data_IF_829590306274
#
_entry.id   IF_829590306274
#
_cell.length_a   1.000
_cell.length_b   1.000
_cell.length_c   1.000
_cell.angle_alpha   90.00
_cell.angle_beta   90.00
_cell.angle_gamma   90.00
#
_symmetry.space_group_name_H-M   'P 1'
#
loop_
_entity.id
_entity.type
_entity.pdbx_description
1 polymer ?
#
# COMPACT_ATOMS: atom_id res chain seq x y z
N UNK A 1 4.97 4.38 -25.70
CA UNK A 1 4.49 3.40 -26.94
C UNK A 1 4.33 4.20 -28.35
N UNK A 2 4.30 3.20 -29.29
CA UNK A 2 4.41 3.50 -30.89
C UNK A 2 2.90 3.39 -31.26
N UNK A 3 2.49 4.37 -32.00
CA UNK A 3 0.61 4.05 -32.58
C UNK A 3 0.82 2.50 -33.08
N UNK A 4 1.42 1.45 -33.62
CA UNK A 4 1.90 0.18 -33.73
C UNK A 4 1.30 -0.75 -32.65
N UNK A 5 2.15 -0.62 -31.52
CA UNK A 5 1.93 -1.11 -30.48
C UNK A 5 0.72 -0.97 -29.76
N UNK A 6 0.50 0.25 -29.85
CA UNK A 6 -0.94 0.48 -29.17
C UNK A 6 -2.21 -0.34 -29.57
N UNK A 7 -2.20 -0.32 -31.40
CA UNK A 7 -2.76 -0.97 -32.18
C UNK A 7 -2.80 -2.42 -32.02
N UNK A 8 -1.88 -2.69 -31.84
CA UNK A 8 -1.27 -4.37 -31.64
C UNK A 8 -2.35 -4.89 -29.96
N UNK A 9 -2.29 -4.18 -28.82
CA UNK A 9 -2.83 -4.16 -28.07
C UNK A 9 -4.18 -4.09 -28.10
N UNK A 10 -4.55 -3.15 -28.47
CA UNK A 10 -5.93 -3.18 -28.92
C UNK A 10 -6.45 -4.57 -29.89
N UNK A 11 -5.80 -4.81 -30.79
CA UNK A 11 -5.93 -6.02 -31.08
C UNK A 11 -6.73 -7.05 -30.56
N UNK A 12 -5.26 -7.86 -29.78
CA UNK A 12 -5.20 -8.82 -29.05
C UNK A 12 -6.40 -8.57 -27.85
N UNK A 13 -6.68 -7.60 -27.36
CA UNK A 13 -7.89 -7.34 -26.54
C UNK A 13 -9.16 -7.33 -26.73
N UNK A 14 -8.88 -7.25 -28.21
CA UNK A 14 -10.57 -7.55 -29.05
C UNK A 14 -10.80 -9.13 -29.42
N UNK A 15 -9.54 -9.58 -29.74
CA UNK A 15 -9.17 -11.01 -30.08
C UNK A 15 -9.98 -12.13 -28.57
N UNK A 16 -9.30 -11.69 -27.59
CA UNK A 16 -9.66 -12.32 -26.24
C UNK A 16 -10.79 -11.79 -25.82
N UNK A 17 -11.12 -11.04 -25.95
CA UNK A 17 -12.94 -10.53 -25.53
C UNK A 17 -14.07 -11.27 -26.50
N UNK A 18 -13.34 -11.79 -28.02
CA UNK A 18 -14.36 -12.72 -28.75
C UNK A 18 -14.33 -14.09 -28.15
N UNK A 19 -13.47 -14.59 -27.83
CA UNK A 19 -12.88 -15.63 -27.43
C UNK A 19 -13.63 -15.94 -26.15
N UNK A 20 -13.84 -15.08 -25.23
CA UNK A 20 -13.99 -14.98 -23.95
C UNK A 20 -15.66 -15.24 -24.61
N UNK A 21 -16.30 -14.38 -25.36
CA UNK A 21 -17.59 -14.11 -25.43
C UNK A 21 -18.32 -15.63 -26.39
N UNK A 22 -17.48 -16.24 -26.99
CA UNK A 22 -17.38 -17.79 -27.66
C UNK A 22 -17.68 -18.57 -26.49
N UNK A 23 -16.63 -18.46 -25.54
CA UNK A 23 -16.79 -19.50 -24.44
C UNK A 23 -17.73 -19.26 -23.73
N UNK A 24 -18.58 -18.14 -23.31
CA UNK A 24 -19.37 -17.55 -22.49
C UNK A 24 -20.80 -18.61 -23.29
N UNK A 25 -20.74 -18.36 -24.64
CA UNK A 25 -21.97 -18.64 -25.00
C UNK A 25 -21.91 -20.32 -25.12
N UNK A 26 -20.61 -20.89 -25.75
CA UNK A 26 -20.61 -22.79 -25.28
C UNK A 26 -20.95 -22.56 -24.00
N UNK A 27 -20.74 -22.41 -23.18
CA UNK A 27 -21.50 -22.19 -21.31
C UNK A 27 -22.74 -22.27 -21.55
N UNK A 28 -23.21 -21.38 -21.88
CA UNK A 28 -24.71 -20.93 -22.15
C UNK A 28 -24.87 -20.06 -20.90
N UNK A 29 -23.92 -19.34 -20.37
CA UNK A 29 -23.65 -19.14 -19.31
C UNK A 29 -23.56 -17.18 -19.86
N UNK A 30 -24.66 -16.82 -20.41
CA UNK A 30 -24.63 -15.19 -20.64
C UNK A 30 -24.41 -14.59 -19.16
N UNK A 31 -23.42 -13.33 -19.02
CA UNK A 31 -23.47 -12.30 -17.97
C UNK A 31 -24.73 -11.68 -17.53
N UNK A 32 -25.99 -11.85 -18.17
CA UNK A 32 -27.04 -11.60 -17.49
C UNK A 32 -27.89 -12.63 -16.74
N UNK A 33 -27.37 -13.96 -17.20
CA UNK A 33 -27.98 -15.24 -16.57
C UNK A 33 -27.50 -15.62 -15.05
N UNK A 34 -26.07 -15.43 -14.96
CA UNK A 34 -25.69 -15.52 -13.67
C UNK A 34 -25.84 -14.11 -12.62
N UNK A 35 -25.96 -12.79 -13.01
CA UNK A 35 -26.24 -12.09 -12.35
C UNK A 35 -27.61 -11.96 -11.29
N UNK A 36 -28.80 -12.28 -12.50
CA UNK A 36 -30.00 -12.89 -12.20
C UNK A 36 -30.29 -14.50 -11.40
N UNK A 37 -29.20 -14.96 -11.55
CA UNK A 37 -29.56 -16.21 -11.24
C UNK A 37 -29.10 -15.96 -9.67
N UNK A 38 -27.70 -15.28 -9.20
CA UNK A 38 -27.10 -15.62 -8.24
C UNK A 38 -26.93 -14.18 -7.30
N UNK A 39 -27.49 -13.14 -8.43
CA UNK A 39 -27.47 -11.75 -7.52
C UNK A 39 -28.71 -11.49 -7.03
N UNK A 40 -29.80 -11.61 -7.55
CA UNK A 40 -31.06 -11.53 -8.17
C UNK A 40 -32.14 -12.54 -7.26
N UNK A 41 -31.82 -13.54 -7.63
CA UNK A 41 -32.83 -15.04 -7.24
C UNK A 41 -32.59 -16.15 -6.15
N UNK A 42 -30.92 -15.67 -5.58
CA UNK A 42 -29.59 -16.41 -4.49
C UNK A 42 -29.51 -15.63 -3.96
N UNK A 43 -29.52 -14.02 -3.53
CA UNK A 43 -29.33 -13.02 -2.81
C UNK A 43 -28.83 -13.70 -0.83
N UNK A 44 -29.09 -14.82 -1.05
CA UNK A 44 -28.80 -15.16 0.91
C UNK A 44 -27.49 -15.77 0.21
N UNK A 45 -27.04 -16.60 -0.69
CA UNK A 45 -25.66 -17.42 -1.12
C UNK A 45 -25.21 -16.56 -1.70
N UNK A 46 -25.73 -15.46 -2.26
CA UNK A 46 -24.29 -14.67 -2.97
C UNK A 46 -23.53 -13.64 -1.92
N UNK A 47 -24.91 -13.24 -0.79
CA UNK A 47 -24.23 -12.64 0.11
C UNK A 47 -23.30 -13.55 1.30
N UNK A 48 -24.05 -14.45 1.66
CA UNK A 48 -23.06 -15.47 2.30
C UNK A 48 -21.37 -16.00 1.77
N UNK A 49 -20.99 -16.08 0.58
CA UNK A 49 -20.44 -16.85 -0.32
C UNK A 49 -19.77 -15.44 -0.68
N UNK A 50 -20.13 -14.68 -1.55
CA UNK A 50 -19.26 -13.78 -2.14
C UNK A 50 -19.33 -12.44 -1.48
N UNK A 51 -20.31 -11.99 -1.02
CA UNK A 51 -20.04 -10.54 -0.19
C UNK A 51 -19.88 -10.34 1.26
N UNK A 52 -19.45 -11.45 1.58
CA UNK A 52 -19.12 -11.48 2.66
C UNK A 52 -17.26 -11.61 2.54
N UNK A 53 -17.25 -11.63 1.34
CA UNK A 53 -15.31 -11.89 1.14
C UNK A 53 -15.40 -10.48 0.35
N UNK A 54 -15.82 -9.66 -0.42
CA UNK A 54 -15.96 -8.19 -0.41
C UNK A 54 -15.00 -7.44 0.97
N UNK A 55 -14.11 -6.50 0.53
CA UNK A 55 -13.76 -5.76 1.45
C UNK A 55 -14.82 -3.90 1.29
N UNK A 56 -14.53 -3.52 2.31
CA UNK A 56 -15.63 -1.98 2.36
C UNK A 56 -15.17 -1.37 0.59
N UNK A 57 -14.06 -1.46 0.01
CA UNK A 57 -13.51 -0.39 -1.41
C UNK A 57 -14.64 -1.23 -2.32
N UNK A 58 -14.07 -3.11 -2.28
CA UNK A 58 -15.02 -3.80 -3.44
C UNK A 58 -16.34 -3.61 -3.39
N UNK A 59 -17.13 -3.48 -1.65
CA UNK A 59 -18.68 -3.14 -1.57
C UNK A 59 -18.81 -1.78 -1.79
N UNK A 60 -18.14 -0.96 -2.29
CA UNK A 60 -18.42 -0.06 -2.73
C UNK A 60 -18.21 0.44 -4.33
N UNK A 61 -17.51 0.10 -5.11
CA UNK A 61 -17.64 -0.02 -5.71
C UNK A 61 -18.89 -1.23 -6.39
N UNK A 62 -19.15 -2.17 -6.19
CA UNK A 62 -20.02 -3.18 -6.03
C UNK A 62 -21.41 -2.38 -6.24
N UNK A 63 -21.36 -1.48 -5.41
CA UNK A 63 -23.24 -0.54 -4.85
C UNK A 63 -23.15 0.22 -6.36
N UNK A 64 -21.86 0.65 -7.25
CA UNK A 64 -22.53 1.74 -8.24
C UNK A 64 -22.18 0.83 -9.88
N UNK A 65 -22.20 -0.54 -9.73
CA UNK A 65 -22.45 -1.36 -10.93
C UNK A 65 -23.93 -0.84 -11.44
N UNK A 66 -25.12 -0.79 -10.37
CA UNK A 66 -26.75 -0.79 -10.67
C UNK A 66 -27.48 -1.01 -9.59
N UNK A 67 -28.39 -0.85 -9.49
CA UNK A 67 -29.90 -1.18 -8.48
C UNK A 67 -29.97 -2.18 -7.68
N UNK A 68 -29.73 -3.20 -8.46
CA UNK A 68 -29.71 -4.74 -8.01
C UNK A 68 -28.11 -5.12 -7.08
N UNK A 69 -27.34 -4.63 -7.31
CA UNK A 69 -26.29 -4.34 -6.51
C UNK A 69 -26.66 -3.62 -5.14
N UNK A 70 -27.15 -2.47 -5.27
CA UNK A 70 -27.46 -1.99 -3.84
C UNK A 70 -28.87 -2.62 -3.69
N UNK A 71 -29.66 -2.96 -4.22
CA UNK A 71 -30.99 -3.79 -2.76
C UNK A 71 -30.27 -5.06 -2.49
N UNK A 72 -28.99 -5.76 -2.82
CA UNK A 72 -28.21 -6.64 -2.00
C UNK A 72 -27.52 -6.71 -1.06
N UNK A 73 -26.68 -4.78 -1.06
CA UNK A 73 -25.92 -4.55 -0.05
C UNK A 73 -27.06 -4.28 1.07
N UNK A 74 -28.13 -3.49 0.49
CA UNK A 74 -28.89 -2.97 1.51
C UNK A 74 -29.61 -4.65 1.95
N UNK A 75 -30.26 -5.23 1.46
CA UNK A 75 -30.41 -6.85 2.09
C UNK A 75 -29.38 -7.51 2.57
N UNK A 76 -27.85 -7.26 3.07
CA UNK A 76 -27.20 -7.40 3.54
C UNK A 76 -26.87 -6.89 5.12
N UNK A 77 -27.74 -6.01 5.05
CA UNK A 77 -27.48 -4.90 6.16
C UNK A 77 -26.27 -3.85 5.67
N UNK A 78 -25.94 -3.91 4.52
CA UNK A 78 -24.88 -3.17 4.43
C UNK A 78 -25.73 -1.49 4.49
N UNK A 79 -25.05 -0.33 5.00
CA UNK A 79 -25.32 1.18 4.57
C UNK A 79 -24.01 1.52 4.15
N UNK A 80 -24.68 1.45 2.41
CA UNK A 80 -24.18 1.89 1.37
C UNK A 80 -23.74 3.29 1.75
N UNK A 81 -24.40 4.22 2.54
CA UNK A 81 -23.88 5.91 2.64
C UNK A 81 -22.38 6.02 3.32
N UNK A 82 -22.43 4.47 4.35
CA UNK A 82 -21.28 4.59 5.18
C UNK A 82 -19.97 4.10 4.51
N UNK A 83 -20.11 3.48 3.41
CA UNK A 83 -18.86 2.59 2.73
C UNK A 83 -18.03 4.08 2.26
N UNK A 84 -16.63 3.64 2.10
CA UNK A 84 -15.65 4.35 1.95
C UNK A 84 -14.34 3.38 1.10
N UNK A 85 -13.99 4.43 0.17
CA UNK A 85 -13.19 3.37 -0.13
C UNK A 85 -11.71 3.65 0.32
N UNK A 86 -10.51 2.71 0.34
CA UNK A 86 -9.37 3.36 0.94
C UNK A 86 -8.32 1.99 -0.33
N UNK A 87 -6.96 2.78 -1.29
CA UNK A 87 -5.90 2.73 -1.77
C UNK A 87 -5.82 0.95 -1.33
N UNK A 88 -5.17 0.66 0.07
CA UNK A 88 -4.47 -0.43 0.77
C UNK A 88 -5.51 -1.29 0.77
N UNK A 89 -7.36 -1.36 0.47
CA UNK A 89 -7.97 -2.19 0.35
C UNK A 89 -8.20 -2.63 -1.48
N UNK A 90 -7.28 -2.31 -2.00
CA UNK A 90 -7.45 -2.56 -3.53
C UNK A 90 -6.49 -4.20 -3.48
N UNK A 91 -7.43 -4.77 -4.10
CA UNK A 91 -6.68 -6.70 -4.30
C UNK A 91 -6.64 -6.34 -5.71
N UNK A 92 -6.55 -5.57 -6.53
CA UNK A 92 -5.85 -5.75 -7.80
C UNK A 92 -6.16 -4.40 -8.91
N UNK A 93 -4.91 -4.15 -9.66
CA UNK A 93 -4.52 -3.53 -10.28
C UNK A 93 -6.36 -2.81 -11.32
N UNK A 94 -7.14 -3.59 -11.50
CA UNK A 94 -8.06 -3.02 -12.08
C UNK A 94 -9.40 -2.24 -10.94
N UNK A 95 -9.11 -2.46 -9.84
CA UNK A 95 -10.11 -1.70 -8.43
C UNK A 95 -9.03 -0.89 -8.43
N UNK A 96 -7.80 -0.54 -8.46
CA UNK A 96 -6.99 0.54 -8.32
C UNK A 96 -7.00 1.51 -9.28
N UNK A 97 -7.19 1.24 -10.54
CA UNK A 97 -7.42 2.04 -11.44
C UNK A 97 -8.84 2.88 -11.24
N UNK A 98 -9.98 1.78 -10.98
CA UNK A 98 -11.36 2.02 -10.67
C UNK A 98 -11.36 3.42 -9.72
N UNK A 99 -10.59 3.32 -8.67
CA UNK A 99 -10.32 4.33 -7.54
C UNK A 99 -9.51 5.29 -8.05
N UNK A 100 -8.60 4.88 -8.91
CA UNK A 100 -7.82 6.13 -9.39
C UNK A 100 -8.88 7.10 -10.50
N UNK A 101 -9.45 6.71 -11.01
CA UNK A 101 -10.78 7.70 -11.96
C UNK A 101 -11.76 8.22 -11.01
N UNK A 102 -11.37 8.01 -9.95
CA UNK A 102 -13.07 8.48 -8.72
C UNK A 102 -12.40 9.63 -7.73
N UNK A 103 -10.63 9.65 -7.70
CA UNK A 103 -10.35 10.78 -6.78
C UNK A 103 -11.03 11.75 -7.60
N UNK A 104 -11.27 12.78 -6.09
CA UNK A 104 -11.18 14.12 -6.49
C UNK A 104 -9.75 14.69 -6.23
N UNK A 105 -8.67 14.80 -7.46
CA UNK A 105 -7.52 15.16 -7.56
C UNK A 105 -7.82 16.50 -6.98
N UNK A 106 -6.72 17.23 -6.03
CA UNK A 106 -6.53 18.22 -5.86
C UNK A 106 -7.11 19.07 -4.83
N UNK A 107 -8.54 18.51 -4.88
CA UNK A 107 -9.44 18.39 -3.61
C UNK A 107 -8.81 18.28 -2.00
N UNK A 108 -9.38 19.42 -0.99
CA UNK A 108 -9.13 18.71 0.30
C UNK A 108 -10.02 17.40 0.95
N UNK A 109 -9.54 16.05 1.12
CA UNK A 109 -10.56 15.35 1.79
C UNK A 109 -10.81 15.78 3.17
N UNK A 110 -12.54 15.71 2.97
CA UNK A 110 -13.03 16.11 4.31
C UNK A 110 -13.02 15.32 5.75
N UNK A 111 -12.48 14.21 5.20
CA UNK A 111 -12.43 12.69 6.12
C UNK A 111 -10.99 12.80 6.76
N UNK A 112 -9.96 12.63 5.65
CA UNK A 112 -8.37 12.86 5.63
C UNK A 112 -7.95 14.10 6.27
N UNK A 113 -8.48 15.19 6.06
CA UNK A 113 -7.90 16.49 6.66
C UNK A 113 -6.86 16.65 5.61
N UNK A 114 -6.54 16.41 4.97
CA UNK A 114 -5.60 16.52 3.89
C UNK A 114 -5.81 16.61 2.30
N UNK A 115 -5.01 17.33 1.20
CA UNK A 115 -5.70 17.25 -0.26
C UNK A 115 -5.03 15.72 -0.92
N UNK A 116 -5.76 15.29 -1.93
CA UNK A 116 -5.57 14.11 -2.37
C UNK A 116 -4.82 14.77 -3.33
N UNK A 117 -3.42 14.50 -3.50
CA UNK A 117 -2.46 14.76 -4.96
C UNK A 117 -1.63 13.43 -4.79
N UNK A 118 -1.34 13.51 -6.15
CA UNK A 118 -0.43 12.36 -6.95
C UNK A 118 0.94 11.28 -5.70
N UNK A 119 1.58 12.43 -5.03
CA UNK A 119 2.47 12.18 -4.13
C UNK A 119 1.36 11.35 -2.82
N UNK A 120 0.75 11.82 -2.25
CA UNK A 120 -0.14 10.85 -1.19
C UNK A 120 -0.51 9.72 -2.04
N UNK A 121 -1.00 9.52 -2.87
CA UNK A 121 -1.64 8.17 -4.13
C UNK A 121 -0.46 7.31 -4.28
N UNK A 122 0.72 7.71 -4.51
CA UNK A 122 2.28 7.11 -4.46
C UNK A 122 2.35 6.38 -3.10
N UNK A 123 2.32 7.30 -1.87
CA UNK A 123 2.60 6.80 -0.78
C UNK A 123 1.52 5.81 -0.29
N UNK A 124 0.47 5.99 -0.46
CA UNK A 124 -0.53 4.93 -0.04
C UNK A 124 -0.93 3.63 -0.81
N UNK A 125 -0.10 3.49 -1.87
CA UNK A 125 0.14 3.05 -3.03
C UNK A 125 1.49 1.86 -2.12
N UNK A 126 2.35 2.56 -1.95
CA UNK A 126 2.94 1.86 -1.07
C UNK A 126 2.89 1.04 0.10
N UNK A 127 2.16 1.83 0.82
CA UNK A 127 1.71 1.45 1.91
C UNK A 127 0.71 -0.42 1.46
N UNK A 128 0.07 -0.51 0.19
CA UNK A 128 -0.13 -1.84 0.12
C UNK A 128 0.45 -2.89 0.57
N UNK A 129 2.17 -2.57 -0.05
CA UNK A 129 3.03 -3.33 0.16
C UNK A 129 3.14 -4.62 -0.88
N UNK A 130 2.20 -3.68 -2.22
CA UNK A 130 2.23 -4.79 -3.82
C UNK A 130 3.25 -3.78 -4.66
N UNK A 131 4.16 -3.81 -4.89
CA UNK A 131 5.35 -3.62 -5.91
C UNK A 131 4.48 -3.12 -7.44
N UNK A 132 3.48 -4.11 -7.76
CA UNK A 132 2.73 -4.45 -8.98
C UNK A 132 2.07 -3.03 -8.79
N UNK A 133 1.61 -2.59 -8.20
CA UNK A 133 0.46 -1.28 -7.86
C UNK A 133 1.17 -0.25 -8.12
N UNK A 134 2.63 0.01 -7.27
CA UNK A 134 3.38 0.92 -7.36
C UNK A 134 4.04 1.34 -8.72
N UNK A 135 4.35 -0.18 -8.90
CA UNK A 135 5.10 0.44 -10.53
C UNK A 135 4.01 0.74 -11.74
N UNK A 136 2.43 0.39 -11.73
CA UNK A 136 1.89 0.66 -12.41
C UNK A 136 1.34 2.10 -12.20
N UNK A 137 1.04 2.86 -11.15
CA UNK A 137 1.22 3.87 -10.66
C UNK A 137 1.88 4.68 -11.44
N UNK A 138 3.64 4.69 -11.28
CA UNK A 138 4.69 4.88 -11.77
C UNK A 138 4.77 4.85 -13.58
N UNK A 139 4.88 3.81 -14.10
CA UNK A 139 4.43 3.36 -15.63
C UNK A 139 3.54 3.59 -16.34
N UNK A 140 2.08 3.81 -15.61
CA UNK A 140 1.51 3.83 -16.49
C UNK A 140 0.54 5.14 -16.06
N UNK A 141 0.58 5.27 -15.14
CA UNK A 141 0.06 6.82 -14.41
C UNK A 141 0.82 7.85 -14.58
N UNK A 142 1.79 7.80 -14.63
CA UNK A 142 2.93 8.57 -14.50
C UNK A 142 3.30 9.50 -13.05
N UNK A 143 1.67 9.21 -12.08
CA UNK A 143 2.25 9.58 -10.42
C UNK A 143 3.40 9.82 -10.41
N UNK A 144 3.13 11.44 -9.45
CA UNK A 144 4.54 12.42 -8.72
C UNK A 144 4.60 11.23 -7.68
N UNK A 145 5.54 10.97 -7.21
CA UNK A 145 6.14 10.56 -5.81
C UNK A 145 7.17 11.70 -5.07
N UNK A 146 7.09 11.62 -3.65
CA UNK A 146 8.02 12.39 -2.84
C UNK A 146 8.66 11.00 -2.28
N UNK A 147 9.64 11.76 -0.99
CA UNK A 147 10.28 11.04 0.26
C UNK A 147 9.54 10.00 0.95
N UNK A 148 8.15 10.40 1.09
CA UNK A 148 7.29 9.46 1.75
C UNK A 148 6.84 8.00 1.13
N UNK A 149 6.90 8.19 -0.10
CA UNK A 149 6.79 6.61 -0.83
C UNK A 149 7.88 5.59 -0.43
N UNK A 150 9.05 6.34 -0.41
CA UNK A 150 10.70 5.46 -0.32
C UNK A 150 10.67 5.41 1.23
N UNK A 151 10.44 6.00 1.95
CA UNK A 151 9.55 5.74 3.46
C UNK A 151 8.59 4.55 4.07
N UNK A 152 7.56 5.02 3.63
CA UNK A 152 6.25 3.94 3.14
C UNK A 152 7.19 2.32 2.92
N UNK A 153 8.25 2.20 1.85
CA UNK A 153 8.50 1.28 1.31
C UNK A 153 9.69 0.22 2.16
N UNK A 154 10.39 1.55 3.21
CA UNK A 154 10.68 0.69 4.01
C UNK A 154 10.39 0.35 5.11
N UNK A 155 9.15 0.94 5.64
CA UNK A 155 8.16 0.39 7.00
C UNK A 155 7.56 -0.96 6.75
N UNK A 156 7.27 -0.47 5.80
CA UNK A 156 6.67 -2.28 5.08
C UNK A 156 7.85 -3.10 5.10
N UNK A 157 8.85 -2.80 5.32
CA UNK A 157 10.10 -4.03 4.60
C UNK A 157 10.30 -4.75 3.80
N UNK A 158 9.77 -3.86 2.32
CA UNK A 158 9.81 -4.65 0.71
C UNK A 158 10.83 -3.95 0.38
N UNK A 159 11.84 -4.82 0.73
CA UNK A 159 13.40 -4.37 -0.10
C UNK A 159 13.29 -4.35 -1.38
N UNK A 160 12.11 -5.10 -2.30
CA UNK A 160 12.64 -4.71 -3.92
C UNK A 160 11.58 -3.36 -4.65
N UNK A 161 10.32 -3.10 -3.26
CA UNK A 161 9.52 -1.76 -3.44
C UNK A 161 11.03 -0.63 -3.49
N UNK A 162 11.67 -0.42 -2.31
CA UNK A 162 12.87 0.42 -1.96
C UNK A 162 14.01 0.20 -2.95
N UNK A 163 14.63 -1.01 -3.18
CA UNK A 163 15.25 -0.91 -4.43
C UNK A 163 14.61 -0.25 -5.88
N UNK A 164 12.99 -0.42 -6.20
CA UNK A 164 12.28 0.05 -7.43
C UNK A 164 12.92 1.38 -7.48
N UNK A 165 11.86 2.17 -5.92
CA UNK A 165 12.47 3.80 -5.46
C UNK A 165 13.30 4.08 -5.95
N UNK A 166 14.32 3.70 -4.95
CA UNK A 166 15.87 4.20 -5.34
C UNK A 166 16.47 4.02 -7.30
N UNK A 167 16.04 3.01 -7.48
CA UNK A 167 16.58 3.09 -8.92
C UNK A 167 16.07 3.61 -9.88
N UNK A 168 14.65 4.31 -9.73
CA UNK A 168 13.51 5.11 -10.39
C UNK A 168 13.71 7.28 -9.35
N UNK A 169 14.42 7.22 -8.76
CA UNK A 169 14.95 8.54 -8.65
C UNK A 169 13.89 8.67 -7.90
N UNK A 170 13.24 8.10 -6.96
CA UNK A 170 12.29 8.81 -6.04
C UNK A 170 12.89 9.75 -4.78
N UNK A 171 12.25 11.06 -4.96
CA UNK A 171 13.03 11.32 -3.43
C UNK A 171 13.50 11.31 -2.22
N UNK A 172 14.44 11.15 -1.46
CA UNK A 172 14.05 10.66 0.28
C UNK A 172 15.14 11.70 0.61
N UNK A 173 14.84 11.65 2.16
CA UNK A 173 15.68 12.45 3.14
C UNK A 173 16.46 10.92 3.13
N UNK A 174 18.30 11.59 3.58
CA UNK A 174 19.06 10.76 3.88
C UNK A 174 19.29 10.06 5.46
N UNK A 175 19.06 11.15 6.14
CA UNK A 175 19.11 11.26 7.84
C UNK A 175 17.64 10.22 8.19
N UNK A 176 16.56 10.89 7.58
CA UNK A 176 15.06 10.38 8.05
C UNK A 176 14.98 8.89 7.60
N UNK A 177 14.71 8.59 6.54
CA UNK A 177 14.51 7.74 5.83
C UNK A 177 15.91 6.23 6.58
N UNK A 178 17.19 6.94 6.95
CA UNK A 178 18.23 5.92 7.91
C UNK A 178 17.29 5.46 9.32
N UNK A 179 17.10 6.42 9.84
CA UNK A 179 16.41 6.49 11.41
C UNK A 179 14.94 5.63 11.03
N UNK A 180 14.17 6.22 10.53
CA UNK A 180 12.91 5.65 10.56
C UNK A 180 13.22 3.97 10.16
N UNK A 181 14.01 3.55 8.98
CA UNK A 181 13.96 2.25 8.60
C UNK A 181 14.69 1.18 9.92
N UNK A 182 15.62 2.33 10.86
CA UNK A 182 16.20 1.22 11.79
C UNK A 182 15.39 1.04 13.12
N UNK A 183 14.72 2.31 13.39
CA UNK A 183 12.89 2.26 14.24
C UNK A 183 12.02 1.18 13.87
N UNK A 184 12.02 0.80 12.46
CA UNK A 184 11.02 -0.18 12.43
C UNK A 184 11.24 -1.36 12.68
N UNK A 185 12.59 -2.13 12.58
CA UNK A 185 13.06 -3.01 12.70
C UNK A 185 13.25 -3.97 11.09
N UNK A 186 13.33 -3.63 10.11
CA UNK A 186 13.65 -4.05 9.08
C UNK A 186 14.53 -3.93 8.16
N UNK A 187 15.67 -5.06 8.62
CA UNK A 187 16.97 -5.05 8.96
C UNK A 187 17.55 -4.85 7.35
N UNK A 188 16.75 -5.73 6.45
CA UNK A 188 17.37 -5.55 5.02
C UNK A 188 17.09 -4.05 4.25
N UNK A 189 15.95 -3.46 4.79
CA UNK A 189 16.26 -2.09 4.41
C UNK A 189 16.96 -1.66 4.81
N UNK A 190 17.08 -1.67 5.97
CA UNK A 190 18.64 -0.36 7.11
C UNK A 190 19.56 -1.02 6.38
N UNK A 191 20.27 -2.41 6.37
CA UNK A 191 21.49 -2.53 5.12
C UNK A 191 21.25 -2.25 3.71
N UNK A 192 20.22 -2.20 3.37
CA UNK A 192 20.34 -1.30 1.92
C UNK A 192 20.46 -0.19 2.03
N UNK A 193 19.67 0.69 2.76
CA UNK A 193 19.59 2.22 3.08
C UNK A 193 21.14 2.73 3.27
N UNK A 194 21.79 1.92 3.99
CA UNK A 194 22.91 2.13 5.10
C UNK A 194 24.10 1.82 3.89
N UNK A 195 24.04 1.23 3.33
CA UNK A 195 25.27 0.78 2.08
C UNK A 195 24.73 1.78 0.37
N UNK A 196 23.66 2.49 0.38
CA UNK A 196 23.06 3.34 -0.42
C UNK A 196 23.73 4.83 -0.06
N UNK A 197 22.90 5.36 1.04
CA UNK A 197 23.29 6.41 1.31
C UNK A 197 24.71 6.89 2.28
N UNK A 198 25.13 5.82 2.97
CA UNK A 198 26.33 5.95 3.58
C UNK A 198 26.13 7.33 5.08
N UNK A 199 25.38 7.00 6.02
CA UNK A 199 24.90 8.09 6.21
C UNK A 199 25.84 8.65 7.43
N UNK A 200 25.93 9.57 7.70
CA UNK A 200 27.40 10.31 9.16
C UNK A 200 27.10 9.15 10.48
N UNK A 201 28.76 9.06 10.85
CA UNK A 201 28.39 9.23 12.31
C UNK A 201 27.21 9.10 13.70
N UNK A 202 26.92 10.57 13.17
CA UNK A 202 25.82 10.80 13.99
C UNK A 202 24.35 10.36 13.82
N UNK A 203 24.32 10.46 12.32
CA UNK A 203 23.15 9.95 12.15
C UNK A 203 22.75 8.29 12.14
N UNK A 204 24.25 7.70 12.24
CA UNK A 204 23.81 5.99 13.05
C UNK A 204 23.75 5.71 14.09
N UNK A 205 24.53 6.81 15.11
CA UNK A 205 23.80 6.95 16.34
C UNK A 205 22.41 7.16 16.85
N UNK A 206 22.01 8.66 15.88
CA UNK A 206 20.57 8.42 16.03
C UNK A 206 19.82 7.60 15.56
N UNK A 207 19.89 6.86 14.96
CA UNK A 207 19.51 5.33 14.20
C UNK A 207 19.36 3.80 14.83
N UNK A 208 20.59 4.15 15.91
CA UNK A 208 20.16 3.02 16.73
C UNK A 208 19.82 3.62 18.20
N UNK A 209 19.99 4.82 18.39
CA UNK A 209 18.73 4.75 19.62
C UNK A 209 17.07 4.86 19.26
N UNK A 210 17.05 4.83 18.30
CA UNK A 210 15.87 5.20 17.75
C UNK A 210 15.46 3.43 17.61
N UNK A 211 16.03 2.79 17.00
CA UNK A 211 16.08 1.32 17.43
C UNK A 211 16.32 0.89 18.75
N UNK A 212 16.80 1.27 19.60
CA UNK A 212 17.05 1.01 21.31
C UNK A 212 15.54 1.06 21.82
N UNK A 213 14.61 2.35 21.23
CA UNK A 213 14.02 3.02 22.11
C UNK A 213 12.21 1.82 21.07
N UNK A 214 12.66 1.15 20.11
CA UNK A 214 11.79 0.33 19.54
C UNK A 214 11.91 -1.21 20.61
N UNK A 215 13.23 -0.95 20.82
CA UNK A 215 13.04 -2.46 21.01
C UNK A 215 14.08 -3.99 20.15
N UNK A 216 14.26 -2.71 18.61
CA UNK A 216 15.00 -3.65 17.61
C UNK A 216 16.21 -4.75 17.94
N UNK A 217 16.08 -5.63 18.37
CA UNK A 217 17.24 -5.85 18.79
C UNK A 217 18.10 -6.20 18.06
N UNK A 218 17.50 -7.04 16.83
CA UNK A 218 18.50 -7.41 15.34
C UNK A 218 19.41 -6.04 14.47
N UNK A 219 18.57 -5.01 14.64
CA UNK A 219 18.66 -3.75 14.49
C UNK A 219 20.26 -3.61 15.16
N UNK A 220 19.98 -3.42 16.27
CA UNK A 220 21.05 -3.16 17.57
C UNK A 220 22.18 -3.51 17.12
N UNK A 221 22.17 -5.31 17.24
CA UNK A 221 23.59 -6.38 16.64
C UNK A 221 24.05 -5.99 15.56
N UNK A 222 23.13 -5.62 14.02
CA UNK A 222 23.64 -5.13 13.21
C UNK A 222 24.98 -3.68 13.51
N UNK A 223 24.20 -2.86 14.27
CA UNK A 223 25.20 -1.91 14.16
C UNK A 223 26.38 -1.65 15.30
N UNK A 224 26.36 -2.60 15.84
CA UNK A 224 27.45 -3.33 16.68
C UNK A 224 28.46 -4.35 16.05
N UNK A 225 27.85 -5.32 15.41
CA UNK A 225 28.68 -6.21 14.52
C UNK A 225 29.63 -5.17 13.09
N UNK A 226 28.43 -4.78 12.78
CA UNK A 226 28.93 -4.46 11.30
C UNK A 226 29.11 -3.27 10.82
N UNK A 227 28.20 -2.01 11.99
CA UNK A 227 28.80 -0.74 11.79
C UNK A 227 29.69 0.10 12.45
N UNK A 228 29.92 -1.50 13.62
CA UNK A 228 31.15 -0.97 14.49
C UNK A 228 31.09 0.20 15.82
N UNK A 229 29.81 0.79 16.11
CA UNK A 229 28.78 0.88 17.43
C UNK A 229 29.73 1.02 17.95
N UNK A 230 30.11 2.12 18.83
CA UNK A 230 31.24 1.70 20.05
C UNK A 230 29.68 1.13 20.90
N UNK A 231 30.10 0.13 22.28
CA UNK A 231 29.56 -0.51 23.11
C UNK A 231 29.08 0.87 24.18
N UNK A 232 29.57 1.79 24.36
CA UNK A 232 29.71 2.60 25.32
C UNK A 232 28.41 3.36 24.96
N UNK A 233 28.18 3.69 23.39
CA UNK A 233 27.08 4.45 23.16
C UNK A 233 25.61 3.80 22.98
N UNK A 234 25.72 2.20 22.52
CA UNK A 234 24.64 1.11 23.09
C UNK A 234 23.96 1.42 24.16
N UNK A 235 25.18 1.04 25.37
CA UNK A 235 24.75 0.95 26.92
C UNK A 235 24.03 2.57 26.83
N UNK A 236 24.34 3.58 26.02
CA UNK A 236 23.92 4.98 26.67
C UNK A 236 22.16 4.22 26.21
N UNK A 237 22.09 3.99 24.77
CA UNK A 237 20.87 4.45 24.13
C UNK A 237 20.49 3.70 25.16
N UNK A 238 20.67 2.43 25.01
CA UNK A 238 19.30 1.60 26.01
C UNK A 238 19.26 2.33 27.38
N UNK A 239 19.77 2.69 28.04
CA UNK A 239 20.21 3.47 29.68
C UNK A 239 19.01 4.61 29.16
N UNK A 240 19.17 5.35 28.16
CA UNK A 240 18.19 6.82 27.92
C UNK A 240 16.95 5.89 28.02
N UNK A 241 16.33 4.43 26.95
CA UNK A 241 15.28 4.15 27.13
C UNK A 241 14.41 3.48 28.24
N UNK A 242 15.37 3.37 28.91
CA UNK A 242 14.85 2.53 30.29
C UNK A 242 14.57 3.93 31.04
N UNK A 243 14.99 4.72 30.97
CA UNK A 243 14.95 5.98 31.91
C UNK A 243 13.35 6.34 31.72
N UNK A 244 13.61 6.90 30.53
CA UNK A 244 12.07 7.29 30.01
C UNK A 244 11.23 6.64 29.77
N UNK A 245 11.04 5.01 29.86
CA UNK A 245 9.78 4.12 30.16
C UNK A 245 9.78 3.94 31.66
N UNK A 246 10.69 4.44 32.37
CA UNK A 246 10.12 4.39 34.32
C UNK A 246 9.63 5.77 34.46
N UNK A 247 10.03 7.09 34.15
CA UNK A 247 9.56 7.96 34.01
C UNK A 247 8.14 8.25 33.00
N UNK A 248 7.80 7.31 32.28
CA UNK A 248 6.77 7.36 31.80
C UNK A 248 5.66 6.51 32.80
N UNK A 249 6.12 5.40 33.36
CA UNK A 249 4.95 4.86 34.05
C UNK A 249 4.72 5.85 35.48
N UNK A 250 5.31 5.96 35.75
CA UNK A 250 5.98 7.21 37.43
C UNK A 250 4.84 7.80 37.15
N UNK A 251 4.68 8.80 35.77
CA UNK A 251 3.82 9.94 35.70
C UNK A 251 2.05 9.44 35.51
N UNK A 252 2.39 8.13 34.72
CA UNK A 252 0.57 7.55 35.12
C UNK A 252 0.19 6.61 36.51
N UNK A 253 0.90 6.53 37.21
CA UNK A 253 0.83 6.49 38.88
C UNK A 253 0.03 7.40 39.64
#
# INVERSE_FOLDING_TARGET
MSGAQKRKKRKEKEELAKELAAEMERLKLGPTKIWTGLVVHHKDVFVSHVLSKLNTTDQMFFSKVNRESQDVLEYAGVDVSKLRWGVYECSSISTLELLWNNIAWGEKSKILGRVMDQAWFCKEVAATNKLEFLKWAREVKHCEWDEETIKTSADKGNIEMLKYCFSNNCPYDEEESCIHAAADGKLDCVRFLFDKVKPSRETEEKAARQAAGKGRIDILRYFVEERKIPDVVMIACVATVMQSEAESIASNT
#
